data_IF_123793957068
#
_entry.id   IF_123793957068
#
_cell.length_a   1.000
_cell.length_b   1.000
_cell.length_c   1.000
_cell.angle_alpha   90.00
_cell.angle_beta   90.00
_cell.angle_gamma   90.00
#
_symmetry.space_group_name_H-M   'P 1'
#
loop_
_entity.id
_entity.type
_entity.pdbx_description
1 polymer ?
#
# COMPACT_ATOMS: atom_id res chain seq x y z
N UNK A 1 12.26 -41.71 -15.32
CA UNK A 1 13.23 -41.85 -14.92
C UNK A 1 14.00 -40.54 -14.91
N UNK A 2 13.43 -39.62 -13.79
CA UNK A 2 14.02 -38.09 -13.77
C UNK A 2 15.37 -38.32 -13.72
N UNK A 3 16.33 -37.39 -14.87
CA UNK A 3 17.28 -37.36 -14.81
C UNK A 3 18.13 -36.77 -13.75
N UNK A 4 18.77 -37.48 -12.94
CA UNK A 4 19.83 -36.38 -12.10
C UNK A 4 20.08 -35.32 -11.98
N UNK A 5 20.90 -34.97 -13.56
CA UNK A 5 21.58 -33.59 -13.07
C UNK A 5 20.28 -32.36 -14.00
N UNK A 6 18.98 -33.10 -14.47
CA UNK A 6 18.14 -32.22 -14.39
C UNK A 6 17.56 -31.54 -13.33
N UNK A 7 17.36 -32.65 -12.12
CA UNK A 7 17.20 -32.12 -10.93
C UNK A 7 17.83 -31.24 -9.83
N UNK A 8 19.56 -31.41 -10.34
CA UNK A 8 20.55 -30.36 -9.46
C UNK A 8 20.59 -29.21 -11.06
N UNK A 9 19.96 -28.75 -11.71
CA UNK A 9 19.56 -27.51 -12.34
C UNK A 9 18.71 -27.13 -11.79
N UNK A 10 17.46 -27.18 -12.24
CA UNK A 10 16.25 -27.11 -11.29
C UNK A 10 16.34 -26.31 -10.18
N UNK A 11 16.93 -27.11 -9.32
CA UNK A 11 17.40 -26.88 -7.60
C UNK A 11 18.32 -25.19 -7.56
N UNK A 12 19.37 -25.52 -8.24
CA UNK A 12 20.45 -24.55 -8.66
C UNK A 12 19.74 -23.19 -9.29
N UNK A 13 18.83 -22.83 -9.91
CA UNK A 13 17.86 -21.78 -10.70
C UNK A 13 17.12 -21.50 -9.75
N UNK A 14 16.25 -21.86 -8.58
CA UNK A 14 15.29 -22.12 -7.90
C UNK A 14 16.14 -21.42 -6.74
N UNK A 15 16.95 -22.08 -6.66
CA UNK A 15 18.09 -20.84 -4.88
C UNK A 15 18.78 -19.51 -5.64
N UNK A 16 19.04 -19.48 -7.05
CA UNK A 16 19.59 -18.15 -7.46
C UNK A 16 18.16 -17.19 -7.58
N UNK A 17 17.23 -17.91 -7.97
CA UNK A 17 16.02 -16.71 -7.90
C UNK A 17 15.52 -16.35 -6.46
N UNK A 18 15.84 -17.40 -5.60
CA UNK A 18 15.36 -16.93 -3.90
C UNK A 18 16.65 -15.98 -3.76
N UNK A 19 17.51 -16.02 -4.12
CA UNK A 19 18.56 -15.40 -3.21
C UNK A 19 19.14 -13.91 -4.01
N UNK A 20 18.78 -14.00 -5.26
CA UNK A 20 18.05 -12.79 -6.22
C UNK A 20 17.08 -11.63 -5.40
N UNK A 21 16.26 -12.74 -5.19
CA UNK A 21 14.36 -11.87 -4.69
C UNK A 21 14.61 -11.40 -3.34
N UNK A 22 15.69 -12.08 -2.60
CA UNK A 22 15.68 -11.45 -1.21
C UNK A 22 16.15 -10.31 -1.16
N UNK A 23 17.38 -10.31 -1.67
CA UNK A 23 18.33 -8.87 -1.69
C UNK A 23 17.66 -7.90 -2.35
N UNK A 24 16.56 -8.04 -3.18
CA UNK A 24 16.46 -6.41 -3.80
C UNK A 24 14.73 -6.66 -2.52
N UNK A 25 14.59 -7.21 -2.27
CA UNK A 25 13.09 -7.18 -1.28
C UNK A 25 13.65 -6.33 -0.19
N UNK A 26 15.19 -6.87 0.26
CA UNK A 26 15.11 -5.93 2.21
C UNK A 26 15.76 -4.55 2.11
N UNK A 27 15.98 -4.03 1.18
CA UNK A 27 16.51 -2.69 1.08
C UNK A 27 15.47 -1.61 0.72
N UNK A 28 14.07 -2.39 0.09
CA UNK A 28 12.91 -1.14 -0.06
C UNK A 28 11.98 -0.88 1.11
N UNK A 29 12.27 -2.02 2.17
CA UNK A 29 10.87 -1.92 3.11
C UNK A 29 11.30 -1.24 4.03
N UNK A 30 12.86 -0.80 4.31
CA UNK A 30 13.17 0.52 5.52
C UNK A 30 13.62 1.45 5.24
N UNK A 31 12.58 2.10 4.08
CA UNK A 31 11.94 3.34 3.41
C UNK A 31 10.28 3.74 3.32
N UNK A 32 10.37 2.37 3.14
CA UNK A 32 8.77 2.03 2.78
C UNK A 32 7.84 2.21 4.62
N UNK A 33 8.47 3.36 5.39
CA UNK A 33 7.63 3.34 7.06
C UNK A 33 6.90 4.96 6.50
N UNK A 34 5.83 4.93 6.33
CA UNK A 34 5.00 5.72 6.65
C UNK A 34 4.58 6.90 5.53
N UNK A 35 4.74 6.73 4.56
CA UNK A 35 3.56 7.57 3.56
C UNK A 35 2.64 5.84 3.32
N UNK A 36 1.51 6.07 3.30
CA UNK A 36 0.19 4.76 3.22
C UNK A 36 0.40 5.41 1.11
N UNK A 37 0.39 3.93 0.55
CA UNK A 37 0.26 4.15 -0.78
C UNK A 37 -0.97 4.75 -1.12
N UNK A 38 -1.70 4.97 -0.45
CA UNK A 38 -3.04 5.83 -1.44
C UNK A 38 -2.63 7.17 -0.88
N UNK A 39 -2.22 7.13 0.25
CA UNK A 39 -1.83 9.22 0.41
C UNK A 39 -0.51 9.50 -0.94
N UNK A 40 -0.11 8.72 -1.21
CA UNK A 40 1.08 9.06 -2.45
C UNK A 40 0.54 9.17 -3.88
N UNK A 41 -0.64 8.15 -3.95
CA UNK A 41 -1.27 8.31 -4.79
C UNK A 41 -2.33 9.08 -5.38
N UNK A 42 -3.03 9.94 -4.22
CA UNK A 42 -3.81 10.92 -4.10
C UNK A 42 -2.68 12.38 -4.34
N UNK A 43 -2.06 12.45 -3.76
CA UNK A 43 -0.53 13.31 -3.78
C UNK A 43 0.10 13.99 -4.91
N UNK A 44 0.03 12.64 -5.55
CA UNK A 44 0.95 12.59 -7.20
C UNK A 44 -0.42 13.60 -8.22
N UNK A 45 -1.85 13.46 -7.69
CA UNK A 45 -3.26 13.54 -8.54
C UNK A 45 -3.14 15.25 -8.12
N UNK A 46 -2.50 15.64 -7.12
CA UNK A 46 -2.52 17.27 -6.92
C UNK A 46 -3.98 17.45 -6.21
N UNK A 47 -4.30 16.17 -5.12
CA UNK A 47 -4.96 16.40 -3.86
C UNK A 47 -4.27 16.76 -3.10
N UNK A 48 -4.82 17.06 -1.79
CA UNK A 48 -4.20 16.62 -0.15
C UNK A 48 -4.71 15.79 0.40
N UNK A 49 -4.28 15.13 1.19
CA UNK A 49 -4.47 13.50 1.93
C UNK A 49 -4.07 13.65 3.28
N UNK A 50 -5.03 13.41 4.09
CA UNK A 50 -4.72 13.38 5.24
C UNK A 50 -5.30 12.20 6.33
N UNK A 51 -4.44 11.29 6.67
CA UNK A 51 -4.28 10.01 7.38
C UNK A 51 -4.93 10.29 8.63
N UNK A 52 -5.82 9.36 8.99
CA UNK A 52 -6.11 8.98 10.31
C UNK A 52 -6.71 7.47 10.81
N UNK A 53 -6.56 7.17 12.43
CA UNK A 53 -6.87 5.99 12.74
C UNK A 53 -7.39 5.92 13.70
N UNK A 54 -8.70 5.30 13.24
CA UNK A 54 -9.70 5.48 14.23
C UNK A 54 -9.80 3.77 14.81
N UNK A 55 -9.74 4.09 16.17
CA UNK A 55 -10.19 2.27 17.12
C UNK A 55 -11.82 2.33 17.12
N UNK A 56 -12.32 1.37 16.74
CA UNK A 56 -13.65 0.95 16.43
C UNK A 56 -14.36 0.08 17.67
N UNK A 57 -14.96 0.14 18.52
CA UNK A 57 -15.79 -0.77 19.93
C UNK A 57 -15.27 -1.91 20.03
N UNK A 58 -15.16 -2.83 19.61
CA UNK A 58 -14.76 -4.08 19.37
C UNK A 58 -13.17 -4.29 19.29
N UNK A 59 -12.14 -3.18 18.75
CA UNK A 59 -11.08 -2.71 19.41
C UNK A 59 -9.90 -3.29 18.03
N UNK A 60 -10.86 -2.93 16.79
CA UNK A 60 -10.28 -2.91 15.42
C UNK A 60 -9.62 -1.35 14.94
N UNK A 61 -8.05 -1.13 14.32
CA UNK A 61 -7.57 -0.35 14.31
C UNK A 61 -7.91 0.37 12.61
N UNK A 62 -8.46 1.27 12.27
CA UNK A 62 -9.01 1.74 10.75
C UNK A 62 -8.10 2.67 10.45
N UNK A 63 -7.40 2.87 9.87
CA UNK A 63 -6.65 3.82 8.87
C UNK A 63 -7.89 4.46 7.80
N UNK A 64 -8.62 5.55 7.87
CA UNK A 64 -8.99 6.60 7.29
C UNK A 64 -8.01 7.74 6.05
N UNK A 65 -8.35 7.86 4.88
CA UNK A 65 -7.96 8.74 4.35
C UNK A 65 -9.23 9.94 3.87
N UNK A 66 -8.51 11.14 4.12
CA UNK A 66 -9.35 12.18 4.24
C UNK A 66 -8.90 12.84 3.34
N UNK A 67 -9.58 13.60 1.88
CA UNK A 67 -9.17 15.01 1.40
C UNK A 67 -9.84 15.37 1.43
N UNK A 68 -9.69 16.83 2.46
CA UNK A 68 -10.41 18.34 2.52
C UNK A 68 -10.25 19.00 1.87
N UNK A 69 -9.60 19.30 1.04
CA UNK A 69 -9.87 20.08 -0.61
C UNK A 69 -9.68 19.75 -1.78
N UNK A 70 -10.55 20.05 -2.87
CA UNK A 70 -10.41 19.72 -4.04
C UNK A 70 -9.18 20.70 -4.80
N UNK A 71 -8.98 20.00 -5.73
CA UNK A 71 -8.05 20.65 -6.49
C UNK A 71 -7.77 22.49 -6.38
N UNK A 72 -9.28 22.86 -6.78
CA UNK A 72 -9.45 24.52 -7.12
C UNK A 72 -9.57 24.98 -6.11
N UNK A 73 -9.13 24.35 -5.06
CA UNK A 73 -8.05 25.67 -4.02
C UNK A 73 -9.45 26.07 -3.53
N UNK A 74 -10.79 26.13 -3.61
CA UNK A 74 -11.91 26.79 -3.36
C UNK A 74 -12.52 27.26 -1.92
N UNK A 75 -11.71 28.07 -0.60
CA UNK A 75 -11.90 27.97 0.56
C UNK A 75 -13.11 27.65 1.24
N UNK A 76 -14.10 27.06 0.92
CA UNK A 76 -15.24 26.95 1.19
C UNK A 76 -14.78 26.11 2.61
N UNK A 77 -15.50 26.94 3.74
CA UNK A 77 -14.66 26.13 5.00
C UNK A 77 -15.59 25.40 5.62
N UNK A 78 -16.44 25.29 5.37
CA UNK A 78 -18.03 24.54 5.63
C UNK A 78 -18.62 23.67 4.27
N UNK A 79 -17.79 22.54 4.06
CA UNK A 79 -18.62 21.40 3.44
C UNK A 79 -18.98 20.05 3.95
N UNK A 80 -19.49 19.58 3.03
CA UNK A 80 -20.79 18.40 3.85
C UNK A 80 -19.56 17.26 3.56
N UNK A 81 -19.17 16.41 4.54
CA UNK A 81 -18.51 15.00 4.46
C UNK A 81 -19.25 14.21 3.96
N UNK A 82 -18.20 13.29 2.78
CA UNK A 82 -18.74 12.41 2.21
C UNK A 82 -17.66 10.93 2.51
N UNK A 83 -18.53 10.17 3.36
CA UNK A 83 -17.24 8.65 3.36
C UNK A 83 -17.78 7.87 2.06
N UNK A 84 -16.57 7.63 1.71
CA UNK A 84 -16.63 7.05 0.50
C UNK A 84 -16.23 4.98 1.02
N UNK A 85 -16.77 4.48 1.01
CA UNK A 85 -16.58 2.73 1.34
C UNK A 85 -16.37 1.90 0.52
N UNK A 86 -15.25 1.18 0.52
CA UNK A 86 -14.89 0.11 -0.40
C UNK A 86 -15.77 -1.32 -0.52
N UNK A 87 -15.64 -1.90 -1.79
CA UNK A 87 -16.49 -2.96 -1.35
C UNK A 87 -15.78 -4.12 -0.80
N UNK A 88 -16.02 -5.61 -1.07
CA UNK A 88 -15.01 -6.43 -0.48
C UNK A 88 -13.71 -6.82 -1.48
N UNK A 89 -13.00 -7.36 -0.82
CA UNK A 89 -11.85 -7.27 -1.00
C UNK A 89 -10.43 -5.96 -1.98
N UNK A 90 -11.05 -5.08 -2.00
CA UNK A 90 -10.92 -3.88 -2.27
C UNK A 90 -10.40 -3.27 -1.16
N UNK A 91 -9.41 -2.20 -1.01
CA UNK A 91 -8.32 -1.86 0.07
C UNK A 91 -7.89 -0.45 0.05
N UNK A 92 -8.23 0.60 1.02
CA UNK A 92 -7.74 1.48 0.80
C UNK A 92 -6.47 1.68 2.12
N UNK A 93 -5.07 0.92 1.82
CA UNK A 93 -4.33 1.52 2.75
C UNK A 93 -3.36 2.02 3.03
#
# INVERSE_FOLDING_TARGET
MENPPTILLVLALLCVSVDAATRTKLQSINNLDVVGISKSMVETQGYTCQEHQVTTEDGYILGLQRIPKGRSGNEIADRQPVLLQHGLLLVCT
#
